data_IF_493915697982
#
_entry.id   IF_493915697982
#
_cell.length_a   1.000
_cell.length_b   1.000
_cell.length_c   1.000
_cell.angle_alpha   90.00
_cell.angle_beta   90.00
_cell.angle_gamma   90.00
#
_symmetry.space_group_name_H-M   'P 1'
#
loop_
_entity.id
_entity.type
_entity.pdbx_description
1 polymer ?
#
# COMPACT_ATOMS: atom_id res chain seq x y z
N UNK A 1 2.34 6.08 20.45
CA UNK A 1 3.24 7.10 19.59
C UNK A 1 2.63 8.44 19.31
N UNK A 2 2.54 9.29 19.50
CA UNK A 2 2.13 10.64 19.15
C UNK A 2 3.00 10.84 17.67
N UNK A 3 2.44 11.47 16.90
CA UNK A 3 3.00 12.20 15.65
C UNK A 3 2.88 14.07 15.97
N UNK A 4 3.82 14.22 15.78
CA UNK A 4 3.53 16.20 15.60
C UNK A 4 3.00 16.57 14.26
N UNK A 5 1.52 16.67 13.66
CA UNK A 5 1.41 16.24 12.33
C UNK A 5 1.50 17.57 11.87
N UNK A 6 1.83 18.38 12.52
CA UNK A 6 2.37 20.30 12.34
C UNK A 6 3.62 20.06 11.44
N UNK A 7 4.57 19.26 12.66
CA UNK A 7 5.50 19.10 11.92
C UNK A 7 5.97 17.76 10.94
N UNK A 8 5.35 17.65 10.59
CA UNK A 8 5.27 15.92 9.84
C UNK A 8 5.35 16.41 8.66
N UNK A 9 3.49 17.01 8.19
CA UNK A 9 3.39 17.45 6.68
C UNK A 9 4.05 18.93 6.78
N UNK A 10 4.93 19.61 7.56
CA UNK A 10 6.06 20.33 6.71
C UNK A 10 7.19 20.08 6.43
N UNK A 11 7.63 19.13 6.78
CA UNK A 11 8.80 17.89 6.68
C UNK A 11 8.46 16.96 5.57
N UNK A 12 7.56 16.60 5.11
CA UNK A 12 6.68 15.93 4.37
C UNK A 12 6.46 16.48 2.88
N UNK A 13 6.15 17.71 3.04
CA UNK A 13 6.05 18.84 1.66
C UNK A 13 7.18 18.57 1.38
N UNK A 14 8.62 19.40 1.95
CA UNK A 14 10.10 19.51 1.82
C UNK A 14 10.25 18.58 1.08
N UNK A 15 10.41 16.99 1.80
CA UNK A 15 11.32 16.50 1.59
C UNK A 15 10.30 15.09 0.43
N UNK A 16 9.16 15.44 0.21
CA UNK A 16 8.80 13.85 -0.09
C UNK A 16 7.51 14.51 -1.26
N UNK A 17 7.10 15.21 -1.12
CA UNK A 17 5.97 16.18 -1.90
C UNK A 17 6.44 16.69 -2.95
N UNK A 18 8.02 17.00 -2.93
CA UNK A 18 8.15 18.00 -4.19
C UNK A 18 7.97 19.32 -3.90
N UNK A 19 7.89 19.91 -2.86
CA UNK A 19 7.26 21.20 -2.23
C UNK A 19 5.87 21.43 -2.09
N UNK A 20 4.90 20.97 -2.33
CA UNK A 20 3.61 21.20 -2.84
C UNK A 20 2.94 19.75 -2.04
N UNK A 21 1.79 20.27 -0.91
CA UNK A 21 1.13 18.90 -0.54
C UNK A 21 -0.36 19.15 -1.21
N UNK A 22 -1.07 18.11 -1.80
CA UNK A 22 -2.60 18.21 -2.08
C UNK A 22 -3.48 17.94 -0.95
N UNK A 23 -4.95 18.43 -1.23
CA UNK A 23 -5.79 18.45 -0.16
C UNK A 23 -5.67 16.62 0.35
N UNK A 24 -6.03 15.97 -0.77
CA UNK A 24 -6.11 14.36 -0.99
C UNK A 24 -4.65 13.67 -0.50
N UNK A 25 -3.33 14.54 -0.68
CA UNK A 25 -2.34 13.39 -0.57
C UNK A 25 -2.54 13.95 1.12
N UNK A 26 -3.14 14.84 1.45
CA UNK A 26 -3.25 15.31 3.50
C UNK A 26 -4.07 14.29 3.66
N UNK A 27 -5.48 14.14 3.09
CA UNK A 27 -6.37 13.02 3.79
C UNK A 27 -5.47 11.77 3.90
N UNK A 28 -5.04 11.11 2.46
CA UNK A 28 -4.57 9.79 2.40
C UNK A 28 -3.82 9.56 3.63
N UNK A 29 -2.61 10.49 3.44
CA UNK A 29 -1.27 10.16 4.47
C UNK A 29 -2.38 10.42 6.24
N UNK A 30 -2.68 11.22 6.17
CA UNK A 30 -3.57 11.57 8.00
C UNK A 30 -4.78 9.89 8.20
N UNK A 31 -5.03 9.30 7.30
CA UNK A 31 -6.22 8.31 7.37
C UNK A 31 -5.21 7.25 7.91
N UNK A 32 -3.81 7.41 6.77
CA UNK A 32 -2.93 6.10 7.53
C UNK A 32 -2.12 6.44 8.69
N UNK A 33 -2.14 7.43 9.07
CA UNK A 33 -1.51 7.82 10.54
C UNK A 33 -2.49 7.74 11.56
N UNK A 34 -3.71 7.67 10.88
CA UNK A 34 -4.92 8.09 12.63
C UNK A 34 -4.66 6.29 12.50
N UNK A 35 -5.01 5.39 11.51
CA UNK A 35 -5.05 3.91 11.11
C UNK A 35 -4.31 3.25 11.89
N UNK A 36 -2.90 3.93 11.54
CA UNK A 36 -1.77 3.50 12.77
C UNK A 36 -2.18 3.56 14.36
N UNK A 37 -2.24 4.70 14.38
CA UNK A 37 -2.67 5.01 15.94
C UNK A 37 -3.97 4.06 16.39
N UNK A 38 -4.81 4.04 15.88
CA UNK A 38 -5.73 3.27 16.62
C UNK A 38 -5.21 1.63 16.36
N UNK A 39 -4.36 1.16 15.81
CA UNK A 39 -4.35 -0.22 15.77
C UNK A 39 -3.02 -0.60 15.52
N UNK A 40 -1.91 -0.24 16.17
CA UNK A 40 -0.48 -0.32 16.34
C UNK A 40 0.27 1.64 17.45
N UNK A 41 -0.36 1.31 18.05
CA UNK A 41 -0.27 2.64 19.18
C UNK A 41 1.29 2.50 19.57
N UNK A 42 1.22 1.48 19.81
CA UNK A 42 3.10 1.06 20.45
C UNK A 42 4.08 0.72 19.16
N UNK A 43 3.62 0.81 17.84
CA UNK A 43 4.47 0.52 16.79
C UNK A 43 5.64 1.34 16.92
N UNK A 44 6.40 0.74 15.95
CA UNK A 44 7.69 1.18 16.06
C UNK A 44 7.75 2.16 14.68
N UNK A 45 8.33 3.45 14.84
CA UNK A 45 8.06 4.51 13.68
C UNK A 45 8.83 4.32 12.61
N UNK A 46 9.79 3.25 12.42
CA UNK A 46 10.44 2.78 11.12
C UNK A 46 9.40 2.14 10.46
N UNK A 47 8.78 1.48 11.17
CA UNK A 47 7.61 0.55 10.73
C UNK A 47 6.46 0.94 9.94
N UNK A 48 5.86 1.85 10.73
CA UNK A 48 4.85 3.29 10.35
C UNK A 48 5.46 4.19 9.19
N UNK A 49 6.87 4.36 8.79
CA UNK A 49 7.29 5.25 8.02
C UNK A 49 7.44 4.11 6.37
N UNK A 50 7.61 3.07 6.48
CA UNK A 50 7.92 2.27 5.78
C UNK A 50 6.41 1.70 5.66
N UNK A 51 5.30 1.59 6.14
CA UNK A 51 3.87 1.65 5.47
C UNK A 51 3.21 2.66 4.69
N UNK A 52 3.69 4.15 5.34
CA UNK A 52 3.86 5.26 4.73
C UNK A 52 4.24 5.20 2.88
N UNK A 53 5.52 4.71 2.94
CA UNK A 53 6.61 4.87 1.63
C UNK A 53 6.08 3.37 0.91
N UNK A 54 5.29 2.38 1.17
CA UNK A 54 4.74 1.80 0.31
C UNK A 54 3.67 2.30 -0.02
N UNK A 55 2.78 2.99 0.16
CA UNK A 55 1.29 3.64 0.09
C UNK A 55 1.91 4.42 -0.92
N UNK A 56 2.89 5.51 -0.37
CA UNK A 56 3.36 6.21 -1.33
C UNK A 56 4.05 5.54 -3.23
N UNK A 57 4.85 4.94 -2.87
CA UNK A 57 5.00 4.15 -3.80
C UNK A 57 4.30 3.24 -4.76
N UNK A 58 3.44 2.53 -4.42
CA UNK A 58 2.48 1.90 -4.85
C UNK A 58 1.04 2.53 -5.77
N UNK A 59 1.05 4.15 -5.07
CA UNK A 59 0.18 4.86 -5.62
C UNK A 59 0.44 6.15 -6.79
N UNK A 60 1.88 5.97 -6.71
CA UNK A 60 2.32 7.01 -7.95
C UNK A 60 2.24 8.12 -6.77
N UNK A 61 2.74 8.36 -5.74
CA UNK A 61 2.68 9.43 -4.87
C UNK A 61 1.17 10.09 -4.54
N UNK A 62 0.19 9.92 -5.08
CA UNK A 62 -1.11 9.95 -4.72
C UNK A 62 -1.64 10.04 -3.53
N UNK A 63 -1.30 8.80 -2.52
CA UNK A 63 -1.77 8.63 -1.14
C UNK A 63 -3.23 8.26 -1.45
N UNK A 64 -3.71 7.85 -2.48
CA UNK A 64 -4.95 7.59 -2.51
C UNK A 64 -5.37 6.29 -2.80
N UNK A 65 -6.38 5.58 -2.33
CA UNK A 65 -6.63 4.12 -2.95
C UNK A 65 -6.35 4.19 -4.66
N UNK A 66 -5.65 3.57 -4.91
CA UNK A 66 -5.78 3.41 -6.94
C UNK A 66 -5.96 1.94 -7.75
N UNK A 67 -6.88 2.01 -8.74
CA UNK A 67 -6.83 0.78 -9.61
C UNK A 67 -5.70 1.11 -10.11
N UNK A 68 -5.24 -0.85 -10.63
CA UNK A 68 -4.42 -0.80 -11.38
C UNK A 68 -3.94 -0.05 -13.10
N UNK A 69 -3.01 0.13 -12.76
CA UNK A 69 -2.97 1.35 -14.13
C UNK A 69 -3.01 2.43 -14.11
N UNK A 70 -3.54 2.99 -12.94
CA UNK A 70 -4.37 4.45 -12.55
C UNK A 70 -5.71 4.20 -13.11
N UNK A 71 -6.16 3.39 -13.65
CA UNK A 71 -7.69 3.50 -14.34
C UNK A 71 -8.58 3.93 -13.57
N UNK A 72 -9.54 4.71 -13.87
CA UNK A 72 -10.92 4.99 -12.82
C UNK A 72 -12.16 4.43 -12.97
N UNK A 73 -11.83 3.02 -14.06
CA UNK A 73 -13.02 1.96 -13.67
C UNK A 73 -12.05 1.00 -14.18
N UNK A 74 -12.52 0.07 -13.39
CA UNK A 74 -12.12 -1.79 -13.76
C UNK A 74 -12.09 -1.93 -15.07
N UNK A 75 -12.76 -1.68 -15.56
CA UNK A 75 -13.17 -1.74 -17.35
C UNK A 75 -11.88 -1.32 -18.12
N UNK A 76 -11.23 -0.33 -17.55
CA UNK A 76 -10.31 0.27 -18.25
C UNK A 76 -9.15 0.11 -17.42
N UNK A 77 -8.96 -0.62 -16.34
CA UNK A 77 -7.92 -1.29 -16.39
C UNK A 77 -7.78 -2.51 -16.89
N UNK A 78 -8.52 -3.47 -16.75
CA UNK A 78 -8.89 -4.17 -17.47
C UNK A 78 -8.59 -4.59 -19.28
N UNK A 79 -8.98 -3.66 -19.91
CA UNK A 79 -8.59 -3.05 -21.02
C UNK A 79 -7.22 -2.81 -21.70
N UNK A 80 -6.83 -2.16 -20.20
CA UNK A 80 -5.11 -1.90 -20.38
C UNK A 80 -4.21 -3.24 -20.16
N UNK A 81 -4.45 -3.72 -19.37
CA UNK A 81 -4.18 -5.08 -19.05
C UNK A 81 -4.25 -6.01 -20.13
N UNK A 82 -5.40 -6.07 -20.58
CA UNK A 82 -5.49 -7.27 -22.39
C UNK A 82 -4.76 -6.45 -23.30
N UNK A 83 -4.24 -5.19 -23.45
CA UNK A 83 -3.39 -4.93 -24.08
C UNK A 83 -1.96 -5.12 -23.59
N UNK A 84 -1.71 -5.02 -23.04
CA UNK A 84 -0.35 -5.20 -22.35
C UNK A 84 0.29 -6.69 -22.76
N UNK A 85 -0.68 -7.97 -21.97
CA UNK A 85 -0.71 -8.99 -22.15
C UNK A 85 -0.77 -9.62 -23.28
N UNK A 86 -1.54 -8.81 -24.25
CA UNK A 86 -1.33 -9.74 -25.77
C UNK A 86 -0.31 -9.12 -26.28
N UNK A 87 0.18 -7.91 -25.98
CA UNK A 87 1.62 -8.02 -26.84
C UNK A 87 2.80 -7.99 -25.87
N UNK A 88 2.92 -9.41 -25.52
CA UNK A 88 3.42 -9.72 -24.54
C UNK A 88 4.25 -8.96 -23.79
N UNK A 89 4.22 -8.32 -22.81
CA UNK A 89 4.80 -7.02 -22.01
C UNK A 89 4.20 -7.57 -20.66
N UNK A 90 3.31 -8.76 -20.44
CA UNK A 90 3.22 -9.05 -19.09
C UNK A 90 3.83 -10.66 -19.14
N UNK A 91 4.96 -11.25 -19.50
CA UNK A 91 5.55 -12.66 -20.16
C UNK A 91 5.65 -13.23 -18.07
N UNK A 92 5.86 -12.52 -17.03
CA UNK A 92 5.39 -13.43 -16.05
C UNK A 92 4.05 -14.02 -15.63
N UNK A 93 2.93 -13.13 -16.40
CA UNK A 93 1.97 -13.83 -15.69
C UNK A 93 1.21 -15.01 -16.91
N UNK A 94 1.06 -16.20 -16.02
CA UNK A 94 0.49 -17.10 -16.83
C UNK A 94 -1.01 -17.31 -17.28
N UNK A 95 -1.59 -17.03 -15.72
CA UNK A 95 -2.96 -16.57 -15.95
C UNK A 95 -3.82 -15.40 -15.48
N UNK A 96 -4.41 -14.65 -16.42
CA UNK A 96 -4.39 -13.42 -15.95
C UNK A 96 -5.66 -13.16 -15.24
N UNK A 97 -4.92 -12.23 -13.77
CA UNK A 97 -6.06 -12.43 -12.77
C UNK A 97 -7.08 -11.22 -12.53
N UNK A 98 -7.42 -10.39 -13.79
CA UNK A 98 -8.02 -9.55 -14.25
C UNK A 98 -9.16 -9.78 -15.06
N UNK A 99 -8.83 -11.16 -15.34
CA UNK A 99 -10.05 -11.67 -16.55
C UNK A 99 -11.03 -11.91 -15.12
N UNK A 100 -12.58 -11.74 -15.64
CA UNK A 100 -13.71 -11.65 -14.48
C UNK A 100 -13.71 -13.40 -14.30
N UNK A 101 -14.18 -14.11 -13.41
CA UNK A 101 -14.16 -15.25 -12.66
C UNK A 101 -15.66 -15.58 -13.32
N UNK A 102 -16.31 -16.85 -12.98
CA UNK A 102 -17.34 -17.35 -13.33
C UNK A 102 -18.44 -16.41 -12.16
N UNK A 103 -18.09 -15.92 -11.62
CA UNK A 103 -19.36 -14.90 -10.89
C UNK A 103 -18.84 -13.32 -11.33
N UNK A 104 -17.68 -13.13 -12.48
CA UNK A 104 -17.98 -11.55 -12.84
C UNK A 104 -16.81 -10.60 -12.18
N UNK A 105 -15.98 -12.07 -11.43
CA UNK A 105 -15.45 -10.97 -10.19
C UNK A 105 -14.29 -10.70 -11.02
N UNK A 106 -13.49 -9.60 -10.91
CA UNK A 106 -11.95 -9.51 -11.36
C UNK A 106 -10.89 -9.10 -10.32
N UNK A 107 -9.46 -9.72 -10.26
CA UNK A 107 -9.05 -9.55 -8.81
C UNK A 107 -7.74 -9.01 -9.50
N UNK A 108 -8.04 -7.29 -9.84
CA UNK A 108 -6.89 -6.65 -10.72
C UNK A 108 -6.17 -5.77 -9.43
N UNK A 109 -5.87 -5.14 -9.50
CA UNK A 109 -4.43 -4.52 -8.91
C UNK A 109 -5.77 -3.18 -8.20
N UNK A 110 -6.17 -3.20 -6.73
CA UNK A 110 -6.58 -1.72 -6.15
C UNK A 110 -5.75 -1.80 -5.11
N UNK A 111 -6.73 -0.20 -4.18
CA UNK A 111 -5.89 -0.07 -2.95
C UNK A 111 -4.28 0.76 -3.17
N UNK A 112 -4.07 1.04 -1.69
CA UNK A 112 -2.90 1.36 -1.43
C UNK A 112 -1.68 0.60 -1.88
N UNK A 113 -2.02 -0.62 -2.03
CA UNK A 113 -0.93 -1.85 -1.57
C UNK A 113 -0.73 -2.41 -2.92
N UNK A 114 -2.09 -2.32 -3.90
CA UNK A 114 -2.38 -2.85 -5.28
C UNK A 114 -2.46 -4.65 -5.16
N UNK A 115 -3.28 -4.76 -4.36
CA UNK A 115 -3.86 -5.79 -3.47
C UNK A 115 -4.75 -6.72 -4.96
N UNK A 116 -3.84 -7.78 -5.55
CA UNK A 116 -3.86 -8.52 -6.81
C UNK A 116 -4.02 -9.97 -6.40
N UNK A 117 -4.64 -10.87 -6.92
CA UNK A 117 -5.23 -12.39 -6.88
C UNK A 117 -6.29 -12.31 -6.14
N UNK A 118 -6.95 -13.75 -6.48
CA UNK A 118 -8.23 -13.63 -5.69
C UNK A 118 -8.04 -14.38 -3.72
N UNK A 119 -7.13 -15.29 -4.35
CA UNK A 119 -6.20 -15.62 -2.80
C UNK A 119 -6.19 -14.49 -1.90
N UNK A 120 -5.39 -13.28 -2.52
CA UNK A 120 -5.11 -12.37 -1.04
C UNK A 120 -6.31 -11.11 -1.13
N UNK A 121 -7.52 -11.84 -1.80
CA UNK A 121 -8.83 -10.73 -1.68
C UNK A 121 -9.08 -11.37 -0.51
N UNK A 122 -9.79 -12.85 -0.44
CA UNK A 122 -9.87 -13.79 0.55
C UNK A 122 -9.14 -13.79 1.80
N UNK A 123 -7.74 -13.71 1.85
CA UNK A 123 -7.31 -13.13 3.13
C UNK A 123 -7.05 -12.12 3.38
N UNK A 124 -7.31 -10.83 2.60
CA UNK A 124 -7.76 -9.29 3.09
C UNK A 124 -9.66 -9.46 4.08
N UNK A 125 -10.20 -10.45 3.23
CA UNK A 125 -11.79 -10.47 3.76
C UNK A 125 -11.89 -10.99 5.16
N UNK A 126 -10.72 -11.84 5.65
CA UNK A 126 -10.48 -12.19 6.86
C UNK A 126 -10.51 -11.33 7.71
N UNK A 127 -8.64 -10.58 6.84
CA UNK A 127 -8.53 -9.62 8.41
C UNK A 127 -9.20 -8.01 8.34
N UNK A 128 -9.91 -7.75 7.20
CA UNK A 128 -10.41 -6.32 7.76
C UNK A 128 -12.03 -6.54 8.51
N UNK A 129 -12.74 -8.16 8.33
CA UNK A 129 -13.60 -8.39 8.53
C UNK A 129 -14.93 -8.04 7.23
N UNK A 130 -14.46 -7.04 6.11
CA UNK A 130 -15.18 -6.92 5.27
C UNK A 130 -15.22 -8.18 4.14
N UNK A 131 -16.65 -8.42 3.70
CA UNK A 131 -16.42 -9.26 2.00
C UNK A 131 -15.74 -8.82 0.88
N UNK A 132 -14.13 -8.82 0.63
CA UNK A 132 -13.97 -8.36 -0.34
C UNK A 132 -13.62 -9.39 -1.84
N UNK A 133 -14.33 -10.30 -1.53
CA UNK A 133 -14.37 -11.71 -2.04
C UNK A 133 -15.62 -11.64 -3.18
N UNK A 134 -16.99 -11.49 -2.46
CA UNK A 134 -18.49 -10.34 -2.99
C UNK A 134 -18.34 -9.21 -3.41
N UNK A 135 -17.28 -8.67 -2.99
CA UNK A 135 -16.93 -6.72 -3.09
C UNK A 135 -15.86 -6.50 -3.30
N UNK A 136 -14.72 -6.73 -4.22
CA UNK A 136 -13.44 -6.60 -4.75
C UNK A 136 -13.54 -4.93 -4.97
N UNK A 137 -14.47 -4.36 -5.22
CA UNK A 137 -14.05 -2.45 -5.37
C UNK A 137 -14.21 -1.78 -4.14
N UNK A 138 -14.12 -2.72 -2.86
CA UNK A 138 -14.48 -1.76 -1.76
C UNK A 138 -12.89 -1.90 -1.02
N UNK A 139 -11.66 -2.97 -1.66
CA UNK A 139 -10.79 -2.47 -1.59
C UNK A 139 -9.98 -1.01 -1.73
N UNK A 140 -11.03 -0.10 -2.92
CA UNK A 140 -11.07 0.98 -3.25
C UNK A 140 -11.37 2.17 -2.22
N UNK A 141 -12.12 1.81 -0.97
CA UNK A 141 -12.29 2.60 -0.03
C UNK A 141 -11.55 2.94 0.63
N UNK A 142 -11.26 4.13 1.29
CA UNK A 142 -10.03 4.61 1.74
C UNK A 142 -9.75 4.00 3.66
N UNK A 143 -10.64 3.82 4.10
CA UNK A 143 -11.05 2.93 5.69
C UNK A 143 -10.47 1.50 5.28
N UNK A 144 -11.09 0.78 4.21
CA UNK A 144 -10.64 -0.65 3.69
C UNK A 144 -9.06 -0.89 3.69
N UNK A 145 -8.66 0.02 2.27
CA UNK A 145 -7.42 0.08 2.08
C UNK A 145 -6.28 0.70 2.70
N UNK A 146 -6.65 1.30 3.83
CA UNK A 146 -5.81 1.64 4.87
C UNK A 146 -5.57 0.25 6.09
N UNK A 147 -6.85 0.00 6.27
CA UNK A 147 -6.90 -1.55 6.94
C UNK A 147 -5.91 -2.16 6.31
N UNK A 148 -6.51 -3.25 5.26
CA UNK A 148 -5.32 -3.86 4.37
C UNK A 148 -3.78 -3.70 4.06
N UNK A 149 -3.71 -2.11 3.95
CA UNK A 149 -1.76 -2.17 3.98
C UNK A 149 -1.46 -2.51 5.47
N UNK A 150 -2.20 -1.60 6.60
CA UNK A 150 -1.33 -1.67 7.93
C UNK A 150 -0.93 -3.23 8.38
N UNK A 151 -2.65 -3.48 8.58
CA UNK A 151 -3.05 -5.28 8.93
C UNK A 151 -2.52 -6.37 8.21
N UNK A 152 -1.88 -6.07 6.80
CA UNK A 152 -1.98 -6.77 5.98
C UNK A 152 -0.05 -7.00 6.24
N UNK A 153 0.58 -5.77 6.39
CA UNK A 153 1.62 -5.94 6.56
C UNK A 153 2.15 -5.94 8.14
N UNK A 154 1.53 -5.69 8.99
CA UNK A 154 2.14 -6.42 10.29
C UNK A 154 1.84 -7.89 10.60
N UNK A 155 0.61 -8.54 9.61
CA UNK A 155 0.34 -9.91 9.54
C UNK A 155 1.43 -10.78 8.73
N UNK A 156 1.71 -10.04 8.02
CA UNK A 156 2.73 -10.53 6.67
C UNK A 156 1.52 -11.39 5.91
N UNK A 157 0.45 -11.28 5.39
CA UNK A 157 -0.44 -11.59 5.25
C UNK A 157 -0.48 -11.72 3.34
N UNK A 158 0.64 -10.56 2.90
CA UNK A 158 1.14 -10.98 1.41
C UNK A 158 1.94 -11.96 0.75
N UNK A 159 2.51 -11.97 1.86
CA UNK A 159 4.16 -12.85 1.59
C UNK A 159 4.51 -13.96 2.74
N UNK A 160 3.89 -13.64 3.69
CA UNK A 160 4.50 -14.56 4.93
C UNK A 160 5.09 -13.76 5.85
N UNK A 161 5.68 -12.60 5.14
CA UNK A 161 6.72 -11.61 5.93
C UNK A 161 5.80 -10.43 6.47
N UNK A 162 6.57 -9.95 7.41
CA UNK A 162 5.91 -8.65 8.16
C UNK A 162 6.81 -7.74 8.47
N UNK A 163 6.17 -6.38 9.36
CA UNK A 163 7.04 -5.33 9.43
C UNK A 163 7.94 -5.92 10.33
N UNK A 164 7.70 -6.75 11.83
CA UNK A 164 8.40 -7.33 12.90
C UNK A 164 9.88 -8.15 12.67
N UNK A 165 9.86 -8.72 11.19
CA UNK A 165 10.77 -9.42 10.74
C UNK A 165 12.08 -8.26 10.47
N UNK A 166 11.53 -6.97 9.84
CA UNK A 166 12.49 -5.95 9.69
C UNK A 166 12.98 -4.77 10.46
N UNK A 167 11.90 -4.54 11.31
CA UNK A 167 11.82 -3.31 12.01
C UNK A 167 11.17 -3.45 13.76
N UNK A 168 12.45 -2.99 14.48
CA UNK A 168 12.24 -3.29 16.03
C UNK A 168 13.52 -2.55 16.73
N UNK A 169 13.57 -3.40 18.00
CA UNK A 169 14.74 -3.18 18.98
C UNK A 169 16.06 -4.18 18.00
N UNK A 170 17.31 -2.61 17.99
CA UNK A 170 18.22 -3.23 17.13
C UNK A 170 17.91 -3.48 15.60
N UNK A 171 17.14 -3.68 14.84
CA UNK A 171 16.37 -4.20 13.78
C UNK A 171 15.86 -2.59 12.80
N UNK A 172 16.55 -2.50 11.67
CA UNK A 172 16.72 -1.42 10.62
C UNK A 172 16.59 -1.99 9.45
N UNK A 173 16.12 -2.85 8.78
CA UNK A 173 16.39 -3.39 7.49
C UNK A 173 15.15 -3.04 6.66
N UNK A 174 15.32 -1.88 5.78
CA UNK A 174 14.89 -0.76 5.09
C UNK A 174 14.75 -1.83 3.49
N UNK A 175 15.61 -2.21 2.86
CA UNK A 175 16.04 -2.88 1.81
C UNK A 175 15.10 -4.29 1.74
N UNK A 176 15.22 -5.08 2.96
CA UNK A 176 14.86 -6.23 3.13
C UNK A 176 13.39 -6.04 2.96
N UNK A 177 12.81 -5.11 4.17
CA UNK A 177 11.21 -4.84 4.12
C UNK A 177 10.81 -4.83 2.77
N UNK A 178 11.01 -5.08 1.51
CA UNK A 178 10.09 -4.62 0.62
C UNK A 178 9.72 -5.84 -0.19
N UNK A 179 10.28 -6.81 0.42
CA UNK A 179 9.66 -8.77 0.69
C UNK A 179 8.34 -8.37 1.29
N UNK A 180 8.11 -7.70 2.20
CA UNK A 180 6.61 -7.80 3.13
C UNK A 180 5.57 -7.55 1.86
N UNK A 181 5.75 -6.44 0.35
CA UNK A 181 4.20 -6.54 -0.39
C UNK A 181 5.03 -7.25 -1.73
N UNK A 182 6.12 -7.37 -2.01
CA UNK A 182 6.86 -7.81 -3.05
C UNK A 182 7.98 -8.88 -3.04
N UNK A 183 8.27 -9.10 -4.32
CA UNK A 183 10.03 -9.18 -3.94
C UNK A 183 10.87 -8.46 -3.76
N UNK A 184 11.92 -8.07 -4.23
CA UNK A 184 12.91 -6.65 -4.49
C UNK A 184 13.23 -5.46 -4.94
N UNK A 185 11.93 -5.86 -6.15
CA UNK A 185 11.94 -4.96 -7.16
C UNK A 185 11.84 -3.36 -6.21
N UNK A 186 12.68 -2.33 -7.00
CA UNK A 186 12.54 -1.29 -6.14
C UNK A 186 12.84 -1.20 -5.17
N UNK A 187 13.55 -2.01 -4.19
CA UNK A 187 13.15 -1.97 -2.76
C UNK A 187 14.23 -0.58 -2.45
N UNK A 188 15.68 -0.10 -3.56
CA UNK A 188 16.40 1.15 -2.71
C UNK A 188 15.34 2.77 -2.98
N UNK A 189 14.46 2.31 -3.87
CA UNK A 189 13.25 3.62 -3.81
C UNK A 189 13.07 3.63 -2.95
N UNK A 190 11.40 2.86 -2.13
CA UNK A 190 11.08 2.65 -1.23
C UNK A 190 11.75 2.34 0.17
N UNK A 191 12.59 2.39 0.09
CA UNK A 191 13.65 2.48 1.39
C UNK A 191 13.80 3.85 1.60
N UNK A 192 14.32 4.53 0.50
CA UNK A 192 14.84 5.88 0.32
C UNK A 192 13.35 6.85 1.05
N UNK A 193 12.06 6.66 0.09
CA UNK A 193 10.70 6.80 0.98
C UNK A 193 10.98 6.81 2.49
N UNK A 194 11.04 5.65 2.66
CA UNK A 194 11.09 4.83 4.41
C UNK A 194 11.61 5.96 4.77
N UNK A 195 13.05 6.12 4.65
CA UNK A 195 14.18 6.96 5.69
C UNK A 195 13.38 8.28 6.03
N UNK A 196 13.16 8.91 4.68
CA UNK A 196 12.73 10.26 4.34
C UNK A 196 11.23 10.52 5.36
N UNK A 197 9.95 9.35 5.13
CA UNK A 197 9.10 9.65 6.45
C UNK A 197 9.46 9.67 7.81
N UNK A 198 10.60 8.24 7.56
CA UNK A 198 11.32 8.45 8.97
C UNK A 198 11.81 9.65 9.64
N UNK A 199 12.26 10.35 9.16
CA UNK A 199 12.34 11.78 9.13
C UNK A 199 11.54 12.85 9.80
N UNK A 200 10.68 12.65 8.93
CA UNK A 200 9.48 13.44 9.03
C UNK A 200 8.33 13.12 10.44
N UNK A 201 8.16 12.08 10.74
CA UNK A 201 7.81 11.71 12.15
C UNK A 201 8.70 11.69 13.27
N UNK A 202 9.43 11.97 13.10
CA UNK A 202 10.79 12.51 14.05
C UNK A 202 10.54 13.93 15.23
N UNK A 203 9.62 14.81 14.55
CA UNK A 203 9.05 15.93 15.35
C UNK A 203 8.47 15.30 16.27
N UNK A 204 9.47 15.75 17.49
CA UNK A 204 8.46 15.71 19.49
C UNK A 204 8.09 17.02 19.72
#
# INVERSE_FOLDING_TARGET
>A
MGVDRRYFFDCARAEIFGGRLRAKQVEGVSAILDGWEKRAPEGDRQALAYVLATAFHETAGTMQPVRETLARTDAAAIARLEKAYASGRLRSVRTPYWWPDAEGKSWLGRGLVQLTHRRNYEAMSKLTGVDLVADPARAMELEISVTILIEGMRAGSFTGLKLGNYFGPGRSDWLGARRIINGTDRAELVAGHGKAFCRALAGV
#
